data_IF_222301833472
#
_entry.id   IF_222301833472
#
_cell.length_a   1.000
_cell.length_b   1.000
_cell.length_c   1.000
_cell.angle_alpha   90.00
_cell.angle_beta   90.00
_cell.angle_gamma   90.00
#
_symmetry.space_group_name_H-M   'P 1'
#
loop_
_entity.id
_entity.type
_entity.pdbx_description
1 polymer ?
#
# COMPACT_ATOMS: atom_id res chain seq x y z
N UNK A 1 2.51 5.57 -9.55
CA UNK A 1 1.36 4.54 -8.18
C UNK A 1 2.27 3.63 -8.14
N UNK A 2 2.56 3.21 -7.08
CA UNK A 2 2.94 1.97 -7.17
C UNK A 2 2.03 0.51 -5.88
N UNK A 3 1.97 -0.33 -6.57
CA UNK A 3 1.06 -1.48 -6.34
C UNK A 3 1.69 -2.53 -5.57
N UNK A 4 1.91 -2.95 -4.44
CA UNK A 4 2.75 -4.65 -3.92
C UNK A 4 0.91 -5.57 -3.35
N UNK A 5 0.94 -6.39 -4.08
CA UNK A 5 -0.18 -7.36 -3.43
C UNK A 5 0.85 -8.59 -3.52
N UNK A 6 1.22 -9.45 -2.45
CA UNK A 6 1.90 -10.04 -2.36
C UNK A 6 1.98 -11.09 -0.46
N UNK A 7 2.14 -12.31 -0.98
CA UNK A 7 1.88 -13.65 0.54
C UNK A 7 2.23 -12.86 1.86
N UNK A 8 1.94 -13.66 2.91
CA UNK A 8 2.52 -13.41 4.13
C UNK A 8 4.40 -13.33 4.44
N UNK A 9 4.88 -12.30 5.11
CA UNK A 9 6.18 -12.53 5.44
C UNK A 9 6.52 -12.34 4.44
N UNK A 10 6.77 -11.62 3.24
CA UNK A 10 7.47 -11.25 1.52
C UNK A 10 8.66 -10.17 2.13
N UNK A 11 8.65 -9.50 2.96
CA UNK A 11 9.27 -8.17 3.52
C UNK A 11 8.62 -7.36 2.62
N UNK A 12 7.21 -6.96 2.65
CA UNK A 12 6.30 -5.92 2.01
C UNK A 12 6.57 -4.38 2.96
N UNK A 13 6.67 -4.43 4.32
CA UNK A 13 6.95 -3.43 5.09
C UNK A 13 8.47 -2.89 4.91
N UNK A 14 8.93 -3.86 5.45
CA UNK A 14 10.60 -3.60 4.94
C UNK A 14 11.33 -3.08 3.54
N UNK A 15 10.22 -3.42 2.78
CA UNK A 15 10.38 -2.46 1.07
C UNK A 15 9.84 -1.02 1.11
N UNK A 16 8.08 -0.88 2.00
CA UNK A 16 7.81 0.48 1.99
C UNK A 16 8.30 1.18 2.69
N UNK A 17 9.51 0.73 3.83
CA UNK A 17 10.14 1.25 4.54
C UNK A 17 11.57 2.06 3.68
N UNK A 18 11.87 1.19 3.23
CA UNK A 18 12.91 1.56 2.20
C UNK A 18 12.75 2.68 1.30
N UNK A 19 11.56 2.50 0.78
CA UNK A 19 11.14 3.24 -0.65
C UNK A 19 10.48 5.09 0.43
N UNK A 20 9.98 4.85 1.47
CA UNK A 20 9.66 5.79 2.56
C UNK A 20 10.74 7.06 2.51
N UNK A 21 11.42 5.63 3.36
CA UNK A 21 13.24 6.81 3.84
C UNK A 21 13.81 8.03 2.20
N UNK A 22 13.83 6.76 1.40
CA UNK A 22 14.22 7.24 -0.07
C UNK A 22 13.35 8.59 -0.55
N UNK A 23 12.39 8.58 -0.20
CA UNK A 23 11.23 9.49 -0.93
C UNK A 23 11.14 10.72 0.12
N UNK A 24 11.86 10.38 1.48
CA UNK A 24 12.17 11.43 2.33
C UNK A 24 13.51 11.87 2.10
N UNK A 25 14.66 11.48 1.46
CA UNK A 25 15.47 11.77 1.44
C UNK A 25 15.87 12.45 0.36
N UNK A 26 15.11 12.90 -0.23
CA UNK A 26 14.54 14.13 -1.68
C UNK A 26 13.55 14.88 -1.34
N UNK A 27 13.55 14.73 0.16
CA UNK A 27 12.67 16.05 0.29
C UNK A 27 10.87 15.72 0.87
N UNK A 28 10.36 15.06 0.02
CA UNK A 28 9.23 14.79 0.07
C UNK A 28 8.42 14.41 1.62
N UNK A 29 7.22 14.88 1.53
CA UNK A 29 6.14 14.59 2.93
C UNK A 29 5.91 13.02 2.99
N UNK A 30 6.58 12.54 3.77
CA UNK A 30 5.81 10.94 3.79
C UNK A 30 4.56 10.67 4.97
N UNK A 31 3.59 10.05 4.38
CA UNK A 31 2.73 9.21 5.38
C UNK A 31 2.41 8.56 5.51
N UNK A 32 2.65 7.26 6.80
CA UNK A 32 2.31 5.71 6.56
C UNK A 32 0.88 5.83 7.49
N UNK A 33 0.68 4.57 6.97
CA UNK A 33 -0.63 4.06 7.75
C UNK A 33 -0.37 2.72 7.86
N UNK A 34 -0.65 2.42 8.54
CA UNK A 34 -0.96 0.54 8.95
C UNK A 34 -2.22 0.33 9.82
N UNK A 35 -2.62 -1.03 9.69
CA UNK A 35 -3.27 -1.09 10.85
C UNK A 35 -3.13 -0.63 12.40
N UNK A 36 -4.44 -0.89 12.79
CA UNK A 36 -4.18 -0.07 14.33
C UNK A 36 -3.49 -1.12 14.98
N UNK A 37 -1.68 -0.90 15.27
CA UNK A 37 -1.26 -1.63 16.43
C UNK A 37 -0.53 -1.11 16.80
N UNK A 38 -0.13 -0.67 17.95
CA UNK A 38 0.87 0.12 18.76
C UNK A 38 2.44 0.04 18.29
N UNK A 39 2.62 -1.66 18.29
CA UNK A 39 3.85 -1.98 18.12
C UNK A 39 4.69 -1.71 16.48
N UNK A 40 3.22 -2.18 15.81
CA UNK A 40 3.87 -1.45 14.29
C UNK A 40 3.83 -0.56 14.08
N UNK A 41 2.94 0.51 14.56
CA UNK A 41 3.41 2.29 14.30
C UNK A 41 4.56 2.74 15.02
N UNK A 42 5.37 1.99 16.25
CA UNK A 42 6.45 2.40 17.14
C UNK A 42 7.50 1.35 16.14
N UNK A 43 7.42 0.65 15.62
CA UNK A 43 8.35 -0.38 14.13
C UNK A 43 8.46 0.56 13.42
N UNK A 44 7.29 1.24 12.35
CA UNK A 44 7.38 1.86 11.91
C UNK A 44 8.00 3.62 11.81
N UNK A 45 7.48 4.23 12.94
CA UNK A 45 8.50 5.19 13.15
C UNK A 45 9.79 5.10 13.70
N UNK A 46 10.34 4.33 14.20
CA UNK A 46 11.48 3.92 14.17
C UNK A 46 12.35 4.04 13.29
N UNK A 47 11.79 3.07 12.11
CA UNK A 47 12.29 2.45 10.84
C UNK A 47 12.15 3.84 9.88
N UNK A 48 11.77 4.66 10.03
CA UNK A 48 11.35 6.01 8.78
C UNK A 48 11.37 7.34 9.79
N UNK A 49 12.85 7.86 10.40
CA UNK A 49 12.34 8.66 11.13
C UNK A 49 12.39 10.29 10.47
N UNK A 50 11.15 10.51 10.66
CA UNK A 50 10.50 11.83 9.74
C UNK A 50 9.19 11.32 9.13
N UNK A 51 8.66 10.28 8.89
CA UNK A 51 7.53 9.83 8.00
C UNK A 51 6.56 10.64 9.47
N UNK A 52 5.05 10.89 9.03
CA UNK A 52 3.87 10.62 10.03
C UNK A 52 2.95 9.58 9.70
N UNK A 53 3.09 9.10 11.04
CA UNK A 53 2.97 7.35 10.98
C UNK A 53 2.05 7.59 12.02
N UNK A 54 0.75 6.73 11.40
CA UNK A 54 -1.00 6.66 12.22
C UNK A 54 -0.95 5.48 11.68
N UNK A 55 -2.29 4.30 12.80
CA UNK A 55 -2.95 3.67 12.51
C UNK A 55 -4.10 4.02 11.73
N UNK A 56 -5.17 3.22 10.77
CA UNK A 56 -6.49 3.89 10.19
C UNK A 56 -7.56 4.37 11.18
N UNK A 57 -7.50 3.44 12.54
CA UNK A 57 -8.77 4.10 13.27
C UNK A 57 -8.24 5.57 13.80
N UNK A 58 -7.35 5.87 13.86
CA UNK A 58 -6.63 7.39 14.88
C UNK A 58 -6.01 8.18 13.88
N UNK A 59 -6.33 8.01 12.36
CA UNK A 59 -5.52 8.96 10.98
C UNK A 59 -6.26 10.19 10.97
N UNK A 60 -8.03 10.49 11.20
CA UNK A 60 -8.55 11.70 10.74
C UNK A 60 -8.21 12.42 11.84
N UNK A 61 -7.95 11.77 12.89
CA UNK A 61 -7.45 12.65 14.48
C UNK A 61 -5.92 13.16 14.61
N UNK A 62 -5.23 12.76 13.67
CA UNK A 62 -4.10 13.40 13.80
C UNK A 62 -4.29 14.77 13.14
N UNK A 63 -3.70 15.59 14.20
CA UNK A 63 -3.28 17.43 14.26
C UNK A 63 -2.60 17.38 12.68
N UNK A 64 -1.77 16.76 12.17
CA UNK A 64 -1.48 16.85 10.25
C UNK A 64 -2.67 16.46 9.35
N UNK A 65 -3.29 15.92 9.71
CA UNK A 65 -4.26 14.89 8.27
C UNK A 65 -4.62 15.94 7.83
N UNK A 66 -5.56 16.52 8.07
CA UNK A 66 -6.34 17.98 7.22
C UNK A 66 -5.09 18.27 6.18
N UNK A 67 -4.07 18.74 6.57
CA UNK A 67 -2.90 19.14 6.00
C UNK A 67 -2.37 18.90 5.31
N UNK A 68 -1.70 17.09 5.33
CA UNK A 68 -1.46 16.14 4.40
C UNK A 68 -2.03 15.89 3.51
N UNK A 69 -3.28 15.96 3.94
CA UNK A 69 -4.52 15.18 3.06
C UNK A 69 -4.36 16.21 1.78
N UNK A 70 -5.37 17.34 1.87
CA UNK A 70 -5.06 18.25 0.87
C UNK A 70 -3.96 18.88 0.29
N UNK A 71 -2.74 17.91 0.47
CA UNK A 71 -1.04 18.41 -0.38
C UNK A 71 -1.27 17.51 -0.89
N UNK A 72 -1.33 17.82 -2.69
CA UNK A 72 -1.10 16.62 -3.57
C UNK A 72 0.65 16.11 -3.72
N UNK A 73 1.44 16.78 -3.14
CA UNK A 73 2.29 16.51 -3.35
C UNK A 73 3.15 15.34 -2.02
N UNK A 74 2.22 15.33 -0.61
CA UNK A 74 2.51 14.13 -0.53
C UNK A 74 2.27 12.67 -0.46
N UNK A 75 2.98 12.48 -0.23
CA UNK A 75 2.92 10.76 -0.47
C UNK A 75 2.17 9.75 0.82
N UNK A 76 1.13 9.10 0.02
CA UNK A 76 0.46 8.50 1.07
C UNK A 76 1.13 6.83 0.52
N UNK A 77 1.73 6.04 2.05
CA UNK A 77 2.00 4.73 2.00
C UNK A 77 0.90 4.03 3.07
N UNK A 78 0.06 2.83 2.54
CA UNK A 78 -0.63 2.07 3.07
C UNK A 78 -0.31 0.81 3.21
N UNK A 79 0.57 0.29 4.87
CA UNK A 79 0.85 -0.81 4.68
C UNK A 79 -0.47 -1.96 5.46
N UNK A 80 -0.39 -3.31 4.88
CA UNK A 80 -1.48 -4.08 5.11
C UNK A 80 -2.71 -3.56 5.08
N UNK A 81 -3.16 -2.85 4.12
CA UNK A 81 -4.62 -1.58 3.92
C UNK A 81 -5.27 -2.58 3.88
N UNK A 82 -5.53 -3.72 3.38
CA UNK A 82 -6.93 -4.63 2.97
C UNK A 82 -7.14 -5.09 4.31
N UNK A 83 -6.25 -5.25 5.58
CA UNK A 83 -6.28 -5.57 7.12
C UNK A 83 -6.93 -4.53 7.47
N UNK A 84 -7.58 -3.18 7.27
CA UNK A 84 -7.59 -2.07 8.03
C UNK A 84 -8.98 -2.48 8.29
N UNK A 85 -9.61 -1.80 9.51
CA UNK A 85 -10.68 -2.03 10.18
C UNK A 85 -12.03 -0.57 9.31
N UNK A 86 -10.91 0.35 9.62
CA UNK A 86 -11.45 1.63 8.84
C UNK A 86 -10.99 1.69 7.33
N UNK A 87 -11.61 1.12 6.11
CA UNK A 87 -11.30 1.24 4.55
C UNK A 87 -11.63 2.50 4.13
N UNK A 88 -12.96 3.22 4.59
CA UNK A 88 -12.82 4.74 4.28
C UNK A 88 -12.01 5.53 4.50
N UNK A 89 -10.55 5.05 5.15
CA UNK A 89 -9.43 5.96 4.86
C UNK A 89 -8.38 5.90 4.16
N UNK A 90 -8.33 5.22 3.11
CA UNK A 90 -7.84 4.64 1.94
C UNK A 90 -8.56 5.78 0.76
N UNK A 91 -7.76 6.10 0.16
CA UNK A 91 -7.94 7.40 -0.76
C UNK A 91 -7.07 6.74 -2.11
N UNK A 92 -7.29 6.42 -2.98
CA UNK A 92 -6.31 6.06 -3.98
C UNK A 92 -5.83 7.69 -4.99
N UNK A 93 -4.57 7.78 -4.94
CA UNK A 93 -3.66 8.71 -5.30
C UNK A 93 -3.19 8.52 -6.61
N UNK A 94 -2.58 9.38 -7.44
CA UNK A 94 -1.81 8.64 -8.10
C UNK A 94 -0.57 8.54 -7.57
N UNK A 95 0.16 9.30 -6.40
CA UNK A 95 1.49 8.68 -6.03
C UNK A 95 1.46 8.13 -5.05
N UNK A 96 0.35 7.46 -4.51
CA UNK A 96 0.16 6.28 -3.75
C UNK A 96 0.66 4.97 -3.60
N UNK A 97 1.06 5.14 -2.73
CA UNK A 97 1.99 3.55 -2.25
C UNK A 97 0.94 3.02 -1.80
N UNK A 98 0.27 1.59 -2.03
CA UNK A 98 -0.43 0.59 -1.69
C UNK A 98 0.18 -1.15 -1.70
N UNK A 99 0.44 -1.45 -0.31
CA UNK A 99 1.17 -2.75 0.06
C UNK A 99 -0.11 -3.24 1.01
N UNK A 100 0.00 -4.85 0.30
CA UNK A 100 -1.17 -5.84 1.14
C UNK A 100 -1.25 -6.82 1.10
N UNK A 101 -1.17 -7.84 1.88
CA UNK A 101 -1.73 -9.73 1.69
C UNK A 101 -3.15 -9.63 1.61
N UNK A 102 -3.94 -9.96 0.70
CA UNK A 102 -5.39 -10.09 -0.01
C UNK A 102 -6.07 -10.39 1.93
N UNK A 103 -6.91 -10.00 2.18
CA UNK A 103 -7.79 -10.67 3.26
C UNK A 103 -9.23 -11.55 2.37
N UNK A 104 -9.14 -12.49 2.74
CA UNK A 104 -9.82 -13.63 2.04
C UNK A 104 -11.42 -13.13 2.30
N UNK A 105 -11.97 -13.25 1.66
CA UNK A 105 -12.39 -14.43 0.26
C UNK A 105 -11.61 -13.61 -0.90
N UNK A 106 -11.02 -12.56 -0.81
CA UNK A 106 -10.58 -11.34 -2.06
C UNK A 106 -10.15 -12.41 -3.01
N UNK A 107 -10.29 -12.29 -4.46
CA UNK A 107 -9.88 -13.22 -5.38
C UNK A 107 -9.09 -12.30 -6.51
N UNK A 108 -7.48 -12.54 -6.44
CA UNK A 108 -6.77 -11.44 -7.59
C UNK A 108 -7.48 -12.11 -8.75
N UNK A 109 -7.35 -12.93 -9.53
CA UNK A 109 -8.03 -13.28 -10.69
C UNK A 109 -9.12 -12.94 -10.68
N UNK A 110 -10.37 -12.23 -10.05
CA UNK A 110 -11.77 -11.38 -10.29
C UNK A 110 -11.79 -10.25 -9.56
N UNK A 111 -11.18 -9.29 -9.33
CA UNK A 111 -10.81 -8.30 -8.62
C UNK A 111 -12.30 -7.38 -8.45
N UNK A 112 -13.23 -7.45 -7.95
CA UNK A 112 -14.58 -7.17 -8.03
C UNK A 112 -15.47 -6.56 -6.99
N UNK A 113 -15.90 -5.48 -6.63
CA UNK A 113 -16.97 -4.87 -5.42
C UNK A 113 -15.60 -3.60 -5.14
N UNK A 114 -16.52 -3.08 -3.78
CA UNK A 114 -16.31 -1.52 -3.26
C UNK A 114 -14.57 -2.11 -2.39
N UNK A 115 -14.18 -2.70 -2.09
CA UNK A 115 -13.10 -2.52 -1.74
C UNK A 115 -11.71 -1.95 -2.07
N UNK A 116 -11.12 -1.39 -0.84
CA UNK A 116 -10.00 -0.43 -2.06
C UNK A 116 -8.59 -1.73 -3.08
N UNK A 117 -8.14 -2.52 -2.48
CA UNK A 117 -7.91 -3.84 -3.61
C UNK A 117 -8.57 -3.53 -5.00
N UNK A 118 -10.10 -3.84 -4.85
CA UNK A 118 -10.40 -4.16 -5.81
C UNK A 118 -10.27 -3.09 -6.70
N UNK A 119 -10.38 -1.55 -6.08
CA UNK A 119 -10.55 -0.44 -7.07
C UNK A 119 -9.23 -0.28 -7.72
N UNK A 120 -8.17 -0.70 -6.93
CA UNK A 120 -6.77 -0.23 -6.99
C UNK A 120 -6.78 -1.29 -8.81
N UNK A 121 -6.97 -2.23 -8.40
CA UNK A 121 -6.84 -3.49 -9.31
C UNK A 121 -7.72 -3.10 -10.76
N UNK A 122 -8.62 -2.08 -10.45
CA UNK A 122 -9.52 -1.38 -11.84
C UNK A 122 -8.62 -0.49 -12.65
N UNK A 123 -7.94 0.75 -11.47
CA UNK A 123 -6.97 1.09 -11.97
C UNK A 123 -5.97 0.77 -12.56
N UNK A 124 -5.38 0.23 -12.49
CA UNK A 124 -3.99 -0.12 -12.19
C UNK A 124 -3.63 -0.15 -14.29
N UNK A 125 -4.08 -0.05 -15.13
CA UNK A 125 -4.40 -0.32 -16.64
C UNK A 125 -3.51 0.93 -16.87
N UNK A 126 -4.23 2.24 -15.74
CA UNK A 126 -4.00 3.79 -16.21
C UNK A 126 -3.19 4.86 -15.24
N UNK A 127 -3.06 4.27 -14.34
CA UNK A 127 -1.77 5.57 -13.57
C UNK A 127 -0.65 4.89 -12.59
N UNK A 128 -0.81 3.77 -13.03
CA UNK A 128 0.29 2.18 -11.84
C UNK A 128 2.17 2.29 -12.96
N UNK A 129 3.03 2.61 -11.56
CA UNK A 129 4.04 2.43 -12.38
C UNK A 129 4.91 0.99 -12.41
N UNK A 130 4.22 1.08 -11.24
CA UNK A 130 5.00 -0.40 -10.71
C UNK A 130 3.91 -1.57 -10.01
N UNK A 131 3.86 -2.66 -10.52
CA UNK A 131 2.65 -3.79 -10.16
C UNK A 131 3.42 -4.86 -9.86
N UNK A 132 3.52 -5.25 -8.40
CA UNK A 132 3.97 -6.51 -7.98
C UNK A 132 2.82 -7.49 -7.34
N UNK A 133 2.39 -8.42 -7.69
CA UNK A 133 1.29 -9.31 -7.21
C UNK A 133 2.38 -10.68 -7.17
N UNK A 134 2.70 -11.45 -5.72
CA UNK A 134 3.14 -12.69 -5.38
C UNK A 134 1.91 -13.80 -5.24
N UNK A 135 1.81 -14.90 -6.06
CA UNK A 135 0.46 -15.83 -5.27
C UNK A 135 0.45 -15.64 -3.93
N UNK A 136 -0.14 -15.94 -3.00
CA UNK A 136 -0.39 -15.60 -1.94
C UNK A 136 -1.36 -17.18 -1.73
N UNK A 137 0.18 -18.39 -1.50
CA UNK A 137 -0.73 -19.96 -1.43
C UNK A 137 -0.74 -20.10 -3.15
N UNK A 138 -0.38 -21.41 -3.54
CA UNK A 138 -0.91 -22.04 -4.51
C UNK A 138 -1.94 -22.59 -4.95
N UNK A 139 -3.24 -22.31 -4.53
CA UNK A 139 -4.58 -22.54 -4.80
C UNK A 139 -5.05 -21.35 -5.46
N UNK A 140 -4.48 -19.93 -5.67
CA UNK A 140 -4.91 -18.73 -6.39
C UNK A 140 -3.63 -18.70 -8.00
N UNK A 141 -3.08 -19.94 -8.47
CA UNK A 141 -2.70 -20.09 -9.29
C UNK A 141 -3.85 -20.83 -10.54
N UNK A 142 -3.87 -19.60 -11.42
CA UNK A 142 -4.54 -20.68 -12.78
C UNK A 142 -3.69 -20.82 -13.44
N UNK A 143 -2.91 -21.71 -13.88
CA UNK A 143 -2.09 -22.61 -14.94
C UNK A 143 -2.35 -21.69 -16.39
N UNK A 144 -3.47 -21.19 -16.92
CA UNK A 144 -4.05 -21.23 -18.05
C UNK A 144 -3.95 -19.67 -18.03
N UNK A 145 -3.87 -18.42 -16.70
CA UNK A 145 -3.20 -17.14 -17.14
C UNK A 145 -1.83 -17.22 -16.97
N UNK A 146 -0.95 -16.86 -17.83
CA UNK A 146 0.78 -16.15 -18.11
C UNK A 146 0.81 -15.21 -16.85
N UNK A 147 0.86 -16.04 -15.95
CA UNK A 147 1.14 -14.73 -14.33
C UNK A 147 2.85 -14.87 -14.43
N UNK A 148 3.42 -14.12 -15.49
CA UNK A 148 4.94 -13.70 -15.32
C UNK A 148 5.09 -12.85 -14.44
N UNK A 149 4.97 -13.34 -12.86
CA UNK A 149 4.86 -12.28 -12.06
C UNK A 149 6.55 -12.15 -11.33
N UNK A 150 7.33 -11.28 -12.07
CA UNK A 150 8.63 -10.82 -11.51
C UNK A 150 8.49 -9.37 -11.57
N UNK A 151 8.79 -8.32 -11.08
CA UNK A 151 8.73 -6.88 -11.59
C UNK A 151 9.02 -6.77 -12.55
N UNK A 152 8.14 -5.82 -12.80
CA UNK A 152 8.28 -4.92 -13.98
C UNK A 152 8.75 -3.33 -13.48
N UNK A 153 10.15 -3.27 -13.46
CA UNK A 153 10.29 -1.58 -13.61
C UNK A 153 9.92 -0.55 -14.97
N UNK A 154 8.87 -0.31 -15.00
CA UNK A 154 8.26 0.54 -15.70
C UNK A 154 9.34 1.79 -15.76
N UNK A 155 10.23 1.75 -15.83
CA UNK A 155 11.15 3.29 -16.44
C UNK A 155 10.78 3.55 -17.80
N UNK A 156 9.96 4.65 -18.03
CA UNK A 156 10.47 5.93 -19.02
C UNK A 156 10.93 7.00 -18.80
#
# INVERSE_FOLDING_TARGET
>A
MHIEITGRQTGKTERLMAAANQLMAQGKRVVIVCCNSRLMMDYLQKGCPGAWVSGDKYLTKKTWFEELDNDHDAIWMFDEFDWFDNQSVIKIRPNGYYYTTPRPPFNLMKPTGDRPIAKLMQTYQTHVDTIIIMPCHTHLRDDSIPMDFWGIDCAE
#
